data_IF_830173247076
#
_entry.id   IF_830173247076
#
_cell.length_a   1.000
_cell.length_b   1.000
_cell.length_c   1.000
_cell.angle_alpha   90.00
_cell.angle_beta   90.00
_cell.angle_gamma   90.00
#
_symmetry.space_group_name_H-M   'P 1'
#
loop_
_entity.id
_entity.type
_entity.pdbx_description
1 polymer ?
#
# COMPACT_ATOMS: atom_id res chain seq x y z
N UNK A 1 0.27 12.12 -17.52
CA UNK A 1 0.50 10.97 -16.36
C UNK A 1 2.05 11.56 -15.25
N UNK A 2 1.70 11.89 -13.78
CA UNK A 2 2.56 12.01 -12.90
C UNK A 2 3.56 10.65 -13.35
N UNK A 3 4.95 10.94 -13.07
CA UNK A 3 6.02 9.72 -12.77
C UNK A 3 6.30 10.09 -10.68
N UNK A 4 5.83 9.01 -10.34
CA UNK A 4 6.25 9.13 -9.17
C UNK A 4 7.38 8.64 -8.06
N UNK A 5 8.11 9.16 -7.49
CA UNK A 5 9.49 9.10 -7.26
C UNK A 5 9.55 9.27 -5.68
N UNK A 6 9.50 7.55 -5.21
CA UNK A 6 9.55 6.99 -3.54
C UNK A 6 11.33 6.81 -3.28
N UNK A 7 11.01 6.91 -1.62
CA UNK A 7 12.69 6.96 -1.16
C UNK A 7 11.87 6.49 0.32
N UNK A 8 12.94 5.06 0.80
CA UNK A 8 12.20 4.69 1.75
C UNK A 8 13.39 4.58 2.64
N UNK A 9 13.43 4.77 4.27
CA UNK A 9 14.32 4.60 5.42
C UNK A 9 14.02 4.13 6.50
N UNK A 10 14.94 3.70 7.17
CA UNK A 10 14.66 2.77 8.75
C UNK A 10 14.58 4.10 9.62
N UNK A 11 13.34 3.78 10.36
CA UNK A 11 13.17 4.44 11.40
C UNK A 11 14.13 4.24 12.82
N UNK A 12 14.64 5.42 13.91
CA UNK A 12 15.24 5.34 14.46
C UNK A 12 13.80 5.16 15.77
N UNK A 13 13.81 3.66 16.39
CA UNK A 13 12.13 3.67 16.91
C UNK A 13 12.43 4.35 18.03
N UNK A 14 13.73 4.79 19.30
CA UNK A 14 13.53 5.62 20.54
C UNK A 14 13.05 7.09 19.53
N UNK A 15 13.49 7.84 19.27
CA UNK A 15 13.46 9.11 18.19
C UNK A 15 11.76 8.95 17.96
N UNK A 16 11.36 8.28 17.24
CA UNK A 16 9.95 8.18 16.77
C UNK A 16 9.38 8.27 17.74
N UNK A 17 9.21 7.19 18.99
CA UNK A 17 8.15 7.72 19.87
C UNK A 17 8.04 8.81 20.78
N UNK A 18 8.81 9.34 20.63
CA UNK A 18 8.98 10.76 21.41
C UNK A 18 8.36 11.53 20.63
N UNK A 19 7.98 11.28 19.75
CA UNK A 19 7.27 12.45 18.82
C UNK A 19 5.71 12.54 18.75
N UNK A 20 5.00 14.32 18.68
CA UNK A 20 3.71 14.10 19.21
C UNK A 20 3.29 13.51 17.80
N UNK A 21 1.93 12.31 17.81
CA UNK A 21 1.72 11.68 16.25
C UNK A 21 -0.12 12.00 16.46
N UNK A 22 -0.38 12.70 15.20
CA UNK A 22 -1.59 11.99 14.68
C UNK A 22 -2.54 11.47 15.10
N UNK A 23 -3.87 10.77 15.08
CA UNK A 23 -4.63 9.91 15.31
C UNK A 23 -3.98 9.20 14.25
N UNK A 24 -3.69 7.57 15.14
CA UNK A 24 -3.57 6.64 13.81
C UNK A 24 -4.94 6.36 12.65
N UNK A 25 -4.55 5.54 11.06
CA UNK A 25 -5.57 4.88 10.69
C UNK A 25 -5.55 3.60 10.62
N UNK A 26 -6.32 2.77 11.02
CA UNK A 26 -6.21 1.53 10.86
C UNK A 26 -5.88 1.18 9.45
N UNK A 27 -4.87 0.07 9.24
CA UNK A 27 -4.74 -0.19 8.00
C UNK A 27 -4.39 -1.97 8.14
N UNK A 28 -5.33 -2.77 7.19
CA UNK A 28 -4.95 -4.21 6.89
C UNK A 28 -4.64 -4.43 5.24
N UNK A 29 -3.08 -5.27 4.88
CA UNK A 29 -3.65 -5.20 3.78
C UNK A 29 -2.81 -6.79 3.46
N UNK A 30 -3.50 -7.04 2.40
CA UNK A 30 -2.57 -8.58 1.93
C UNK A 30 -2.05 -8.80 0.20
N UNK A 31 -1.16 -9.70 0.24
CA UNK A 31 -0.95 -10.02 -1.49
C UNK A 31 -1.92 -11.00 -1.94
N UNK A 32 -2.60 -10.46 -2.76
CA UNK A 32 -3.17 -12.38 -3.79
C UNK A 32 -2.26 -12.48 -4.60
N UNK A 33 -0.76 -11.80 -5.15
CA UNK A 33 0.02 -12.41 -6.16
C UNK A 33 0.87 -11.25 -5.56
N UNK A 34 2.15 -12.19 -5.69
CA UNK A 34 3.49 -11.97 -5.50
C UNK A 34 4.32 -12.62 -6.96
N UNK A 35 4.12 -11.65 -7.87
CA UNK A 35 5.11 -12.24 -8.60
C UNK A 35 5.83 -10.85 -9.54
N UNK A 36 7.56 -11.19 -9.76
CA UNK A 36 8.04 -10.08 -10.00
C UNK A 36 7.53 -9.53 -11.36
N UNK A 37 6.94 -9.87 -12.31
CA UNK A 37 6.26 -9.13 -13.19
C UNK A 37 5.36 -8.32 -12.86
N UNK A 38 4.21 -8.71 -11.93
CA UNK A 38 2.91 -8.28 -11.30
C UNK A 38 2.98 -8.39 -9.90
N UNK A 39 2.33 -7.32 -9.28
CA UNK A 39 2.23 -7.54 -7.83
C UNK A 39 0.62 -7.28 -7.77
N UNK A 40 -0.25 -7.61 -7.30
CA UNK A 40 -1.82 -7.50 -6.64
C UNK A 40 -1.84 -7.63 -5.17
N UNK A 41 -2.30 -6.26 -4.98
CA UNK A 41 -2.42 -6.35 -3.49
C UNK A 41 -3.99 -5.68 -3.27
N UNK A 42 -4.55 -6.27 -1.82
CA UNK A 42 -5.53 -5.92 -1.22
C UNK A 42 -5.15 -5.33 -0.25
N UNK A 43 -6.15 -3.70 0.12
CA UNK A 43 -5.86 -2.92 1.42
C UNK A 43 -7.24 -2.36 1.54
N UNK A 44 -7.78 -2.97 2.97
CA UNK A 44 -8.22 -1.91 4.16
C UNK A 44 -7.63 -0.68 4.37
N UNK A 45 -8.20 0.05 4.63
CA UNK A 45 -7.77 1.45 5.56
C UNK A 45 -9.16 2.25 5.93
N UNK A 46 -9.27 1.97 7.42
CA UNK A 46 -10.81 2.56 8.13
C UNK A 46 -11.20 1.72 7.04
N UNK A 47 -12.51 2.12 6.65
CA UNK A 47 -13.74 1.17 5.65
C UNK A 47 -13.81 1.07 4.42
N UNK A 48 -12.54 1.68 3.57
CA UNK A 48 -12.71 2.14 2.59
C UNK A 48 -11.38 0.99 1.70
N UNK A 49 -12.03 -0.26 0.95
CA UNK A 49 -11.46 -1.05 0.11
C UNK A 49 -10.48 -0.67 -1.34
N UNK A 50 -9.46 -0.97 -1.38
CA UNK A 50 -8.71 -1.32 -2.51
C UNK A 50 -7.80 -2.05 -3.07
N UNK A 51 -7.70 -2.19 -4.43
CA UNK A 51 -7.08 -3.34 -5.08
C UNK A 51 -5.96 -2.84 -6.05
N UNK A 52 -5.08 -3.28 -6.01
CA UNK A 52 -4.03 -2.00 -6.81
C UNK A 52 -3.24 -2.90 -7.16
N UNK A 53 -2.77 -2.65 -8.67
CA UNK A 53 -2.03 -3.58 -9.29
C UNK A 53 -0.71 -2.85 -9.97
N UNK A 54 0.34 -3.37 -9.35
CA UNK A 54 1.48 -3.09 -9.90
C UNK A 54 1.96 -3.66 -10.82
N UNK A 55 3.00 -3.13 -12.06
CA UNK A 55 3.87 -3.96 -12.58
C UNK A 55 5.30 -3.96 -12.26
N UNK A 56 6.17 -4.67 -12.87
CA UNK A 56 7.66 -4.49 -12.72
C UNK A 56 8.35 -3.46 -12.47
N UNK A 57 8.93 -3.36 -11.49
CA UNK A 57 9.89 -2.50 -11.19
C UNK A 57 11.19 -2.10 -12.52
N UNK A 58 11.05 -0.88 -12.71
CA UNK A 58 12.49 -0.19 -13.21
C UNK A 58 13.05 0.62 -12.76
N UNK A 59 14.23 0.59 -12.02
CA UNK A 59 15.11 1.19 -10.95
C UNK A 59 14.02 1.61 -9.59
N UNK A 60 13.72 3.07 -9.74
CA UNK A 60 12.69 3.39 -8.57
C UNK A 60 11.40 3.41 -8.96
N UNK A 61 11.04 2.94 -10.41
CA UNK A 61 10.07 3.60 -11.04
C UNK A 61 8.77 1.81 -11.26
N UNK A 62 7.75 2.14 -11.17
CA UNK A 62 7.06 1.14 -12.11
C UNK A 62 6.04 1.52 -12.44
N UNK A 63 4.93 0.31 -13.04
CA UNK A 63 3.28 1.22 -13.50
C UNK A 63 2.43 0.63 -12.28
N UNK A 64 1.19 1.39 -11.87
CA UNK A 64 0.64 1.14 -10.80
C UNK A 64 -0.79 1.81 -10.98
N UNK A 65 -1.68 0.62 -10.68
CA UNK A 65 -3.13 1.08 -10.83
C UNK A 65 -3.68 1.08 -10.02
N UNK A 66 -4.50 1.89 -9.17
CA UNK A 66 -5.55 1.68 -8.12
C UNK A 66 -6.75 1.88 -8.22
N UNK A 67 -7.65 0.55 -7.96
CA UNK A 67 -8.74 0.89 -7.90
C UNK A 67 -9.68 0.89 -6.44
N UNK A 68 -11.23 2.31 -6.37
CA UNK A 68 -11.54 1.32 -4.91
C UNK A 68 -12.55 0.35 -5.18
N UNK A 69 -12.41 -0.71 -4.62
CA UNK A 69 -13.33 -1.75 -4.27
C UNK A 69 -14.70 -1.60 -3.48
N UNK A 70 -15.47 -2.39 -3.12
CA UNK A 70 -16.44 -2.40 -2.01
C UNK A 70 -15.73 -2.82 -1.34
N UNK A 71 -16.50 -2.04 0.20
CA UNK A 71 -15.33 -2.83 2.01
C UNK A 71 -15.90 -4.14 1.60
N UNK A 72 -16.95 -4.77 1.71
CA UNK A 72 -16.68 -6.05 1.83
C UNK A 72 -16.08 -7.36 0.72
N UNK A 73 -16.14 -6.91 0.02
CA UNK A 73 -15.57 -7.64 -1.34
C UNK A 73 -13.54 -7.20 -0.37
N UNK A 74 -13.59 -6.23 -0.58
CA UNK A 74 -11.77 -6.39 0.20
C UNK A 74 -11.81 -7.04 1.54
N UNK A 75 -12.72 -7.23 2.45
CA UNK A 75 -12.33 -8.06 3.55
C UNK A 75 -12.43 -9.12 2.96
N UNK A 76 -13.46 -10.08 2.08
CA UNK A 76 -13.21 -11.56 1.73
C UNK A 76 -11.97 -11.78 0.87
N UNK A 77 -11.50 -11.05 0.06
CA UNK A 77 -10.43 -11.06 -0.53
C UNK A 77 -8.61 -11.07 0.68
N UNK A 78 -8.80 -10.53 1.95
CA UNK A 78 -8.17 -10.55 2.54
C UNK A 78 -8.19 -11.50 3.81
#
# INVERSE_FOLDING_TARGET
MGQEIERKFLIKHAEWEELDKPAGKEVRQGYILTDPNKTIRVRIANNMGWLTIKGISTGASRLEFEYEIPLEEAKELL
#
